data_IF_728359125342
#
_entry.id   IF_728359125342
#
_cell.length_a   1.000
_cell.length_b   1.000
_cell.length_c   1.000
_cell.angle_alpha   90.00
_cell.angle_beta   90.00
_cell.angle_gamma   90.00
#
_symmetry.space_group_name_H-M   'P 1'
#
loop_
_entity.id
_entity.type
_entity.pdbx_description
1 polymer ?
#
# COMPACT_ATOMS: atom_id res chain seq x y z
N UNK A 1 -7.79 -4.57 25.20
CA UNK A 1 -7.22 -3.40 23.33
C UNK A 1 -6.24 -4.56 22.93
N UNK A 2 -7.27 -4.60 21.84
CA UNK A 2 -5.83 -5.37 20.39
C UNK A 2 -5.19 -4.20 20.35
N UNK A 3 -3.93 -4.68 20.15
CA UNK A 3 -2.90 -3.53 19.92
C UNK A 3 -2.73 -4.40 17.81
N UNK A 4 -3.30 -4.92 17.48
CA UNK A 4 -3.44 -4.60 16.07
C UNK A 4 -4.35 -4.17 15.57
N UNK A 5 -4.54 -4.07 13.91
CA UNK A 5 -5.71 -3.27 13.43
C UNK A 5 -6.80 -4.82 13.00
N UNK A 6 -8.03 -4.20 13.26
CA UNK A 6 -8.94 -5.33 12.48
C UNK A 6 -9.02 -5.28 11.22
N UNK A 7 -9.74 -6.19 10.72
CA UNK A 7 -9.42 -6.39 9.12
C UNK A 7 -10.12 -5.66 8.77
N UNK A 8 -11.53 -5.02 9.43
CA UNK A 8 -12.03 -3.69 8.94
C UNK A 8 -11.27 -2.48 8.72
N UNK A 9 -10.72 -2.44 9.81
CA UNK A 9 -9.96 -1.01 10.31
C UNK A 9 -8.70 -0.83 8.69
N UNK A 10 -8.25 -2.09 8.46
CA UNK A 10 -7.32 -2.11 7.91
C UNK A 10 -7.65 -2.10 6.44
N UNK A 11 -8.72 -2.39 6.15
CA UNK A 11 -9.50 -1.93 4.54
C UNK A 11 -9.64 -0.43 4.73
N UNK A 12 -10.13 -0.51 5.58
CA UNK A 12 -10.20 1.63 5.43
C UNK A 12 -8.65 1.79 5.51
N UNK A 13 -8.22 1.73 6.01
CA UNK A 13 -6.39 2.16 6.08
C UNK A 13 -6.02 1.80 4.62
N UNK A 14 -6.18 0.80 4.26
CA UNK A 14 -5.34 0.79 2.80
C UNK A 14 -6.16 1.30 1.91
N UNK A 15 -7.30 1.90 2.07
CA UNK A 15 -7.82 2.25 0.83
C UNK A 15 -7.92 4.31 1.12
N UNK A 16 -7.97 4.69 2.19
CA UNK A 16 -7.30 5.60 2.47
C UNK A 16 -5.41 6.41 2.46
N UNK A 17 -4.84 5.37 2.46
CA UNK A 17 -3.49 5.62 1.82
C UNK A 17 -3.65 5.57 0.00
N UNK A 18 -4.19 4.15 -0.59
CA UNK A 18 -4.44 4.25 -1.80
C UNK A 18 -5.17 5.65 -2.58
N UNK A 19 -6.16 6.33 -1.80
CA UNK A 19 -6.66 7.51 -1.87
C UNK A 19 -5.30 8.47 -1.71
N UNK A 20 -4.75 8.39 -0.64
CA UNK A 20 -4.02 9.79 -0.53
C UNK A 20 -2.70 9.71 -1.57
N UNK A 21 -2.23 8.11 -2.06
CA UNK A 21 -1.13 8.31 -3.01
C UNK A 21 -1.52 8.85 -4.03
N UNK A 22 -2.65 8.38 -4.51
CA UNK A 22 -3.27 9.06 -5.62
C UNK A 22 -3.43 10.35 -5.49
N UNK A 23 -3.82 11.06 -5.11
CA UNK A 23 -4.21 12.27 -4.81
C UNK A 23 -2.69 13.32 -4.82
N UNK A 24 -1.71 12.74 -4.37
CA UNK A 24 -0.16 12.97 -3.95
C UNK A 24 -0.04 12.97 -5.39
N UNK A 25 0.31 11.68 -6.72
CA UNK A 25 0.45 11.76 -7.85
C UNK A 25 0.03 12.68 -8.78
N UNK A 26 -1.33 12.45 -8.15
CA UNK A 26 -1.87 13.71 -9.17
C UNK A 26 -1.93 15.32 -8.81
N UNK A 27 -1.15 15.78 -7.26
CA UNK A 27 -1.22 17.22 -7.46
C UNK A 27 0.54 17.36 -7.40
N UNK A 28 1.54 16.20 -7.02
CA UNK A 28 3.14 16.68 -7.25
C UNK A 28 3.51 16.51 -8.36
N UNK A 29 2.89 15.27 -8.94
CA UNK A 29 3.49 14.74 -10.39
C UNK A 29 2.83 15.39 -11.70
N UNK A 30 1.39 15.00 -11.48
CA UNK A 30 0.48 15.18 -12.39
C UNK A 30 0.28 16.67 -13.20
N UNK A 31 0.10 17.50 -12.19
CA UNK A 31 -0.54 18.93 -12.01
C UNK A 31 0.60 19.51 -12.60
N UNK A 32 1.70 19.38 -12.20
CA UNK A 32 3.09 20.04 -12.63
C UNK A 32 3.68 19.43 -13.93
N UNK A 33 3.31 18.76 -14.41
CA UNK A 33 3.44 18.17 -16.06
C UNK A 33 2.84 18.88 -16.84
N UNK A 34 1.23 19.36 -16.54
CA UNK A 34 0.82 19.77 -17.10
C UNK A 34 1.13 21.76 -17.69
N UNK A 35 2.09 22.21 -16.95
CA UNK A 35 2.15 23.43 -17.34
C UNK A 35 4.11 23.18 -17.95
N UNK A 36 4.44 22.11 -17.74
CA UNK A 36 5.50 22.10 -18.60
C UNK A 36 6.02 21.82 -20.01
N UNK A 37 6.28 22.28 -20.51
CA UNK A 37 7.00 22.07 -22.25
C UNK A 37 7.62 20.18 -22.12
N UNK A 38 7.47 19.59 -23.39
CA UNK A 38 7.83 18.07 -23.81
C UNK A 38 9.44 17.60 -23.16
N UNK A 39 10.22 19.19 -23.12
CA UNK A 39 12.12 18.98 -22.68
C UNK A 39 11.46 18.51 -21.14
N UNK A 40 11.36 19.61 -20.12
CA UNK A 40 11.13 20.27 -19.14
C UNK A 40 10.56 19.03 -18.34
N UNK A 41 9.67 18.40 -18.87
CA UNK A 41 8.72 17.46 -18.64
C UNK A 41 9.42 16.11 -18.26
N UNK A 42 10.13 15.85 -19.65
CA UNK A 42 11.53 14.71 -19.25
C UNK A 42 12.27 15.06 -18.31
N UNK A 43 12.36 15.62 -18.25
CA UNK A 43 13.99 16.31 -17.06
C UNK A 43 12.80 15.92 -15.45
N UNK A 44 11.59 16.42 -15.49
CA UNK A 44 11.05 15.95 -14.39
C UNK A 44 11.31 14.48 -13.95
N UNK A 45 10.56 14.25 -15.12
CA UNK A 45 9.99 12.72 -14.41
C UNK A 45 11.40 12.00 -14.37
N UNK A 46 12.50 12.17 -15.02
CA UNK A 46 14.23 11.81 -14.50
C UNK A 46 14.97 12.14 -13.19
N UNK A 47 13.87 12.92 -12.57
CA UNK A 47 14.53 13.41 -11.10
C UNK A 47 13.86 11.69 -10.16
N UNK A 48 15.15 11.52 -9.70
CA UNK A 48 15.27 10.36 -8.66
C UNK A 48 13.96 10.14 -7.63
N UNK A 49 13.59 11.08 -7.46
CA UNK A 49 12.09 11.14 -6.65
C UNK A 49 11.11 10.73 -7.35
N UNK A 50 10.96 11.39 -8.82
CA UNK A 50 9.69 11.22 -9.02
C UNK A 50 9.36 9.76 -9.47
N UNK A 51 10.43 9.34 -10.09
CA UNK A 51 11.01 7.68 -10.56
C UNK A 51 10.16 7.10 -9.79
N UNK A 52 10.91 7.36 -8.45
CA UNK A 52 10.51 6.54 -7.13
C UNK A 52 9.24 6.39 -7.03
N UNK A 53 8.63 7.60 -7.08
CA UNK A 53 6.96 8.16 -6.53
C UNK A 53 6.23 7.21 -7.39
N UNK A 54 6.56 7.47 -8.58
CA UNK A 54 5.72 6.60 -10.01
C UNK A 54 5.58 5.06 -10.24
N UNK A 55 7.22 4.37 -9.96
CA UNK A 55 7.08 3.18 -9.41
C UNK A 55 6.71 2.63 -8.01
N UNK A 56 6.45 3.64 -7.13
CA UNK A 56 5.90 3.17 -5.97
C UNK A 56 4.21 3.41 -6.23
N UNK A 57 3.98 4.53 -7.19
CA UNK A 57 2.19 4.38 -6.87
C UNK A 57 1.68 2.90 -8.09
N UNK A 58 3.05 3.20 -9.10
CA UNK A 58 2.18 1.46 -10.14
C UNK A 58 1.93 -0.08 -9.16
N UNK A 59 3.01 0.30 -8.14
CA UNK A 59 3.05 -1.29 -7.08
C UNK A 59 2.07 -0.76 -5.95
N UNK A 60 1.61 0.66 -5.47
CA UNK A 60 0.18 0.51 -4.90
C UNK A 60 -0.91 0.16 -5.88
N UNK A 61 -1.27 0.80 -7.22
CA UNK A 61 -1.89 0.14 -7.59
C UNK A 61 -2.69 -1.33 -7.75
N UNK A 62 -1.48 -1.56 -7.89
CA UNK A 62 -1.31 -3.35 -8.39
C UNK A 62 -2.07 -4.14 -6.77
N UNK A 63 -1.21 -3.98 -6.03
CA UNK A 63 -1.40 -4.63 -4.73
C UNK A 63 -2.97 -4.33 -3.59
N UNK A 64 -2.98 -2.73 -4.08
CA UNK A 64 -4.25 -2.48 -2.85
C UNK A 64 -5.31 -3.00 -2.93
N UNK A 65 -5.83 -3.05 -4.85
CA UNK A 65 -7.23 -3.57 -4.34
C UNK A 65 -7.26 -5.04 -3.94
N UNK A 66 -5.95 -6.05 -4.21
CA UNK A 66 -5.94 -7.14 -3.77
C UNK A 66 -6.01 -7.16 -2.04
N UNK A 67 -5.18 -6.47 -1.99
CA UNK A 67 -5.31 -6.12 -0.05
C UNK A 67 -6.66 -5.89 0.50
N UNK A 68 -7.25 -4.69 -0.07
CA UNK A 68 -9.10 -4.21 0.37
C UNK A 68 -9.76 -5.27 0.00
N UNK A 69 -9.75 -6.11 -1.15
CA UNK A 69 -10.73 -7.21 -0.83
C UNK A 69 -10.73 -8.36 -0.13
N UNK A 70 -9.16 -8.39 0.13
CA UNK A 70 -8.99 -9.67 1.30
C UNK A 70 -9.41 -9.38 2.79
N UNK A 71 -9.29 -8.28 2.96
CA UNK A 71 -9.59 -7.45 4.03
C UNK A 71 -11.15 -7.30 4.76
N UNK A 72 -12.09 -6.99 3.35
CA UNK A 72 -13.27 -7.23 3.61
C UNK A 72 -13.65 -7.80 3.59
N UNK A 73 -13.17 -9.79 2.99
CA UNK A 73 -13.64 -10.51 2.93
C UNK A 73 -13.32 -11.37 4.92
N UNK A 74 -12.23 -11.03 4.73
CA UNK A 74 -12.09 -11.35 6.19
C UNK A 74 -12.88 -11.11 7.36
N UNK A 75 -13.14 -9.20 6.94
CA UNK A 75 -14.08 -8.69 7.58
C UNK A 75 -15.55 -9.12 7.89
N UNK A 76 -15.95 -10.07 6.88
CA UNK A 76 -17.40 -10.22 6.74
C UNK A 76 -17.60 -11.27 8.03
N UNK A 77 -16.49 -12.86 7.85
CA UNK A 77 -16.37 -13.77 8.61
C UNK A 77 -16.10 -13.13 9.76
N UNK A 78 -17.13 -13.34 11.10
CA UNK A 78 -16.89 -13.86 12.30
C UNK A 78 -15.80 -14.29 12.97
N UNK A 79 -15.19 -15.20 13.14
CA UNK A 79 -14.11 -16.15 13.31
C UNK A 79 -13.35 -15.19 12.77
N UNK A 80 -12.60 -14.99 11.18
CA UNK A 80 -11.66 -14.02 11.26
C UNK A 80 -11.42 -12.93 11.44
N UNK A 81 -12.70 -11.85 11.55
CA UNK A 81 -12.52 -10.23 12.25
C UNK A 81 -11.82 -10.51 13.36
N UNK A 82 -12.21 -11.42 14.42
CA UNK A 82 -12.09 -11.54 15.61
C UNK A 82 -10.53 -12.53 15.90
N UNK A 83 -10.21 -12.91 14.93
CA UNK A 83 -8.57 -13.50 15.17
C UNK A 83 -7.68 -12.75 15.08
N UNK A 84 -6.70 -12.70 16.01
CA UNK A 84 -5.34 -11.99 16.49
C UNK A 84 -4.28 -12.46 15.55
N UNK A 85 -4.22 -13.50 15.10
CA UNK A 85 -3.19 -13.44 13.84
C UNK A 85 -4.01 -13.35 12.43
N UNK A 86 -4.93 -12.69 11.98
CA UNK A 86 -5.70 -12.12 11.05
C UNK A 86 -5.36 -10.89 11.50
N UNK A 87 -5.31 -10.43 12.17
CA UNK A 87 -4.81 -8.86 12.99
C UNK A 87 -3.73 -8.66 12.42
N UNK A 88 -2.86 -9.25 13.12
CA UNK A 88 -1.37 -9.22 12.47
C UNK A 88 -0.89 -9.10 11.30
N UNK A 89 -1.95 -10.04 10.34
CA UNK A 89 -1.67 -9.91 8.67
C UNK A 89 -2.64 -8.93 8.24
N UNK A 90 -3.69 -8.34 8.52
CA UNK A 90 -4.08 -6.69 8.48
C UNK A 90 -3.18 -6.10 8.59
N UNK A 91 -2.50 -6.05 9.92
CA UNK A 91 -1.74 -4.85 10.11
C UNK A 91 -0.11 -4.37 9.22
N UNK A 92 0.19 -6.30 8.92
CA UNK A 92 1.33 -6.13 7.88
C UNK A 92 0.86 -5.48 6.71
N UNK A 93 -0.15 -6.14 5.95
CA UNK A 93 -0.43 -4.84 4.94
C UNK A 93 -0.45 -3.84 4.90
N UNK A 94 -1.37 -2.95 5.73
CA UNK A 94 -1.27 -1.45 5.76
C UNK A 94 0.41 -1.06 6.13
N UNK A 95 1.21 -1.54 7.50
CA UNK A 95 2.16 -0.82 7.50
C UNK A 95 3.15 -1.01 6.60
N UNK A 96 3.35 -2.33 6.03
CA UNK A 96 3.85 -2.53 4.43
C UNK A 96 3.91 -1.65 3.57
N UNK A 97 2.49 -1.50 3.27
CA UNK A 97 1.57 -0.54 2.08
C UNK A 97 2.16 0.74 2.22
N UNK A 98 1.92 1.61 3.61
CA UNK A 98 2.58 3.09 4.19
C UNK A 98 3.98 3.05 3.86
N UNK A 99 4.95 1.84 4.35
CA UNK A 99 6.13 2.17 4.60
C UNK A 99 6.77 2.04 2.94
N UNK A 100 6.25 1.39 2.06
CA UNK A 100 6.58 0.64 0.65
C UNK A 100 6.97 2.42 -0.03
N UNK A 101 5.92 2.64 -0.20
CA UNK A 101 5.09 4.01 -0.72
C UNK A 101 5.50 5.33 -0.29
N UNK A 102 5.74 5.66 0.83
CA UNK A 102 5.86 7.01 1.15
C UNK A 102 7.04 6.81 1.96
N UNK A 103 7.67 5.58 2.59
CA UNK A 103 9.16 5.41 2.26
C UNK A 103 10.14 5.66 1.31
N UNK A 104 9.83 5.36 -0.24
CA UNK A 104 10.19 5.78 -1.32
C UNK A 104 10.36 6.80 -1.61
N UNK A 105 8.73 7.48 -1.75
CA UNK A 105 8.60 9.05 -1.85
C UNK A 105 8.95 9.93 -1.47
N UNK A 106 9.62 10.02 0.24
CA UNK A 106 10.36 10.46 1.23
C UNK A 106 11.67 10.78 0.64
N UNK A 107 11.85 9.59 0.97
CA UNK A 107 13.56 9.26 0.64
C UNK A 107 14.01 9.66 -0.78
N UNK A 108 13.67 9.72 -1.75
CA UNK A 108 13.58 9.05 -3.25
C UNK A 108 14.04 7.93 -3.29
N UNK A 109 14.26 7.50 -2.81
CA UNK A 109 15.11 6.01 -3.10
C UNK A 109 14.19 4.29 -2.49
N UNK A 110 14.77 3.61 -3.36
CA UNK A 110 13.58 2.23 -3.12
C UNK A 110 14.37 1.79 -1.91
N UNK A 111 15.38 1.45 -1.69
CA UNK A 111 16.01 1.12 -0.22
C UNK A 111 15.99 2.51 0.56
N UNK A 112 16.04 1.86 2.15
CA UNK A 112 15.59 0.10 2.55
C UNK A 112 13.94 0.07 2.31
N UNK A 113 13.17 0.31 2.12
CA UNK A 113 11.74 1.04 2.37
C UNK A 113 11.16 -0.59 1.61
N UNK A 114 11.59 -0.40 0.23
CA UNK A 114 10.50 -1.42 -0.51
C UNK A 114 11.37 -3.14 0.06
N UNK A 115 12.34 -3.07 0.48
CA UNK A 115 13.12 -4.47 1.32
C UNK A 115 12.53 -4.53 2.84
N UNK A 116 12.03 -4.03 2.94
CA UNK A 116 11.29 -3.84 4.64
C UNK A 116 9.75 -4.03 4.19
N UNK A 117 8.89 -3.20 3.53
CA UNK A 117 7.57 -2.70 3.07
C UNK A 117 7.05 -3.94 1.68
N UNK A 118 7.57 -4.75 1.01
CA UNK A 118 6.90 -5.49 0.41
C UNK A 118 6.88 -7.09 0.77
N UNK A 119 8.16 -7.43 1.93
CA UNK A 119 7.72 -8.69 2.70
C UNK A 119 6.77 -8.69 3.92
N UNK A 120 6.43 -7.60 4.41
CA UNK A 120 5.68 -7.33 5.17
C UNK A 120 4.16 -7.72 4.42
N UNK A 121 3.96 -6.92 3.18
CA UNK A 121 2.80 -6.88 2.58
C UNK A 121 2.55 -8.21 2.15
N UNK A 122 3.78 -9.17 1.75
CA UNK A 122 3.37 -10.64 1.34
C UNK A 122 3.14 -11.49 2.51
N UNK A 123 3.50 -11.45 3.46
CA UNK A 123 3.71 -12.33 4.51
C UNK A 123 1.94 -11.80 5.14
N UNK A 124 1.88 -10.90 5.06
CA UNK A 124 0.18 -10.54 5.57
C UNK A 124 -0.70 -10.86 4.43
N UNK A 125 -0.73 -11.25 3.32
CA UNK A 125 -1.67 -11.41 1.75
C UNK A 125 -1.23 -13.22 1.95
N UNK A 126 -0.26 -13.05 2.15
CA UNK A 126 -0.14 -15.18 2.00
C UNK A 126 -0.66 -15.62 3.33
N UNK A 127 -0.79 -15.00 4.40
CA UNK A 127 -1.16 -15.36 5.69
C UNK A 127 -2.82 -15.28 5.84
N UNK A 128 -3.36 -13.96 5.56
CA UNK A 128 -4.65 -13.96 4.81
C UNK A 128 -5.34 -14.77 4.39
N UNK A 129 -4.67 -15.16 2.80
CA UNK A 129 -5.37 -16.17 1.90
C UNK A 129 -5.09 -17.94 2.61
N UNK A 130 -3.76 -18.08 3.80
CA UNK A 130 -4.13 -19.30 4.14
C UNK A 130 -5.30 -19.21 5.39
N UNK A 131 -5.67 -18.11 6.16
CA UNK A 131 -6.07 -18.44 6.87
C UNK A 131 -8.02 -18.28 6.30
N UNK A 132 -8.15 -17.99 5.31
CA UNK A 132 -9.22 -17.64 4.32
C UNK A 132 -9.72 -18.99 4.01
N UNK A 133 -8.43 -19.84 3.67
CA UNK A 133 -8.80 -21.23 3.09
C UNK A 133 -9.14 -22.17 3.86
N UNK A 134 -8.53 -21.97 4.52
CA UNK A 134 -9.05 -22.85 6.24
C UNK A 134 -10.38 -22.71 6.73
N UNK A 135 -10.99 -21.49 6.62
CA UNK A 135 -12.41 -21.37 6.60
C UNK A 135 -13.40 -21.86 6.00
N UNK A 136 -12.92 -21.68 4.22
CA UNK A 136 -13.82 -22.46 3.77
C UNK A 136 -13.92 -24.06 3.61
#
# INVERSE_FOLDING_TARGET
MSFFLTPGIAAFSTLANTLAAKMFMSAAVRLKLTGMNKEDGKKFLGEPWVKNACAAQLNEAEYSPLFFSVLMYAKMGSNLNSSSSVGVASTLCVAGSVLYFWGRVFTGKSLPFALIGAPMRYAGLLYLTYAIYGTL
#
